data_IF_864826911176
#
_entry.id   IF_864826911176
#
_cell.length_a   1.000
_cell.length_b   1.000
_cell.length_c   1.000
_cell.angle_alpha   90.00
_cell.angle_beta   90.00
_cell.angle_gamma   90.00
#
_symmetry.space_group_name_H-M   'P 1'
#
loop_
_entity.id
_entity.type
_entity.pdbx_description
1 polymer ?
#
# COMPACT_ATOMS: atom_id res chain seq x y z
N UNK A 1 -10.92 -10.71 18.21
CA UNK A 1 -11.27 -11.12 16.30
C UNK A 1 -10.58 -10.59 15.78
N UNK A 2 -10.16 -11.16 14.18
CA UNK A 2 -9.69 -10.76 12.92
C UNK A 2 -10.71 -9.96 12.49
N UNK A 3 -10.48 -8.82 12.03
CA UNK A 3 -11.42 -7.81 11.28
C UNK A 3 -11.47 -8.28 9.74
N UNK A 4 -10.24 -8.31 9.49
CA UNK A 4 -9.96 -8.80 7.97
C UNK A 4 -10.55 -9.57 7.61
N UNK A 5 -10.73 -10.62 8.41
CA UNK A 5 -11.22 -12.44 7.99
C UNK A 5 -13.04 -12.32 8.32
N UNK A 6 -13.46 -11.46 9.26
CA UNK A 6 -14.91 -11.24 9.37
C UNK A 6 -15.34 -10.72 8.13
N UNK A 7 -14.68 -9.43 7.75
CA UNK A 7 -15.02 -8.50 6.37
C UNK A 7 -14.99 -9.35 5.63
N UNK A 8 -14.04 -10.65 5.17
CA UNK A 8 -13.76 -11.04 3.98
C UNK A 8 -14.98 -11.76 3.65
N UNK A 9 -15.07 -12.92 5.14
CA UNK A 9 -16.36 -13.94 5.10
C UNK A 9 -17.63 -13.23 4.40
N UNK A 10 -17.64 -11.87 5.10
CA UNK A 10 -19.10 -11.12 4.98
C UNK A 10 -19.31 -10.83 3.12
N UNK A 11 -17.82 -10.59 2.45
CA UNK A 11 -17.95 -9.87 1.40
C UNK A 11 -17.74 -11.21 0.30
N UNK A 12 -17.56 -12.37 0.86
CA UNK A 12 -17.03 -13.39 0.16
C UNK A 12 -15.75 -13.29 -0.66
N UNK A 13 -14.76 -12.89 -0.13
CA UNK A 13 -13.26 -12.27 -0.43
C UNK A 13 -12.38 -12.72 -0.27
N UNK A 14 -11.47 -13.16 -0.63
CA UNK A 14 -10.19 -13.76 -0.15
C UNK A 14 -9.73 -12.51 0.87
N UNK A 15 -9.22 -13.47 1.67
CA UNK A 15 -8.45 -12.29 2.92
C UNK A 15 -7.02 -12.82 3.16
N UNK A 16 -6.03 -12.02 3.48
CA UNK A 16 -4.73 -12.63 4.39
C UNK A 16 -4.26 -11.37 5.12
N UNK A 17 -3.46 -11.65 5.98
CA UNK A 17 -3.14 -10.42 6.83
C UNK A 17 -1.77 -11.37 7.80
N UNK A 18 -0.99 -10.48 7.83
CA UNK A 18 0.49 -10.03 8.44
C UNK A 18 0.76 -9.57 9.42
N UNK A 19 1.36 -10.00 11.00
CA UNK A 19 1.93 -9.01 11.49
C UNK A 19 3.25 -8.08 11.31
N UNK A 20 2.90 -6.93 11.92
CA UNK A 20 4.23 -6.06 11.30
C UNK A 20 5.05 -6.52 11.93
N UNK A 21 5.55 -7.07 12.86
CA UNK A 21 6.64 -7.14 13.62
C UNK A 21 7.19 -8.61 13.24
N UNK A 22 8.13 -8.73 12.91
CA UNK A 22 9.27 -9.95 12.88
C UNK A 22 9.36 -10.99 14.02
N UNK A 23 9.26 -12.16 13.90
CA UNK A 23 9.66 -12.93 15.41
C UNK A 23 10.23 -12.35 16.39
N UNK A 24 11.15 -11.90 15.70
CA UNK A 24 12.53 -11.28 16.33
C UNK A 24 12.82 -10.19 17.19
N UNK A 25 11.54 -9.51 17.16
CA UNK A 25 11.26 -8.21 18.06
C UNK A 25 10.77 -8.15 19.09
N UNK A 26 11.51 -7.08 19.86
CA UNK A 26 11.25 -7.31 21.73
C UNK A 26 9.50 -6.58 21.60
N UNK A 27 9.24 -5.45 20.79
CA UNK A 27 8.06 -5.71 20.52
C UNK A 27 6.93 -6.93 20.65
N UNK A 28 7.24 -7.91 20.94
CA UNK A 28 6.59 -9.13 20.99
C UNK A 28 6.32 -9.66 22.28
N UNK A 29 6.89 -8.63 23.14
CA UNK A 29 6.52 -9.13 24.16
C UNK A 29 5.71 -7.90 24.89
N UNK A 30 4.90 -6.67 23.84
CA UNK A 30 3.53 -6.02 23.92
C UNK A 30 2.58 -6.65 23.55
N UNK A 31 1.38 -6.70 24.73
CA UNK A 31 0.16 -7.76 24.17
C UNK A 31 -0.61 -6.76 22.57
N UNK A 32 -0.32 -5.50 23.22
CA UNK A 32 -1.14 -4.40 22.40
C UNK A 32 -0.50 -4.72 20.99
N UNK A 33 0.98 -4.32 21.15
CA UNK A 33 1.60 -4.23 20.09
C UNK A 33 1.75 -5.45 18.80
N UNK A 34 1.72 -6.94 19.53
CA UNK A 34 1.41 -7.69 18.71
C UNK A 34 0.42 -8.10 17.68
N UNK A 35 -0.69 -7.76 18.05
CA UNK A 35 -2.22 -7.88 17.32
C UNK A 35 -2.11 -6.66 16.35
N UNK A 36 -0.85 -5.48 15.95
CA UNK A 36 -1.02 -4.72 14.95
C UNK A 36 -0.94 -5.38 13.43
N UNK A 37 -1.22 -5.60 12.66
CA UNK A 37 -0.88 -6.29 11.28
C UNK A 37 -1.59 -5.34 9.64
N UNK A 38 -0.78 -5.40 8.80
CA UNK A 38 -1.29 -5.50 7.58
C UNK A 38 -2.34 -6.27 7.22
N UNK A 39 -3.17 -5.96 6.72
CA UNK A 39 -4.40 -7.33 5.96
C UNK A 39 -4.63 -6.51 4.58
N UNK A 40 -4.56 -7.38 3.31
CA UNK A 40 -5.46 -7.34 2.81
C UNK A 40 -6.75 -8.12 2.16
N UNK A 41 -8.07 -7.61 1.27
CA UNK A 41 -8.54 -8.10 0.91
C UNK A 41 -8.97 -8.28 -0.72
N UNK A 42 -9.27 -9.58 -1.25
CA UNK A 42 -9.44 -9.29 -3.00
C UNK A 42 -10.61 -10.22 -3.27
N UNK A 43 -11.34 -9.62 -4.19
CA UNK A 43 -11.92 -10.78 -4.95
C UNK A 43 -11.64 -11.18 -6.03
N UNK A 44 -10.88 -10.59 -6.81
CA UNK A 44 -10.02 -11.78 -8.02
C UNK A 44 -9.09 -13.08 -6.81
N UNK A 45 -8.96 -13.85 -8.10
CA UNK A 45 -7.86 -15.05 -7.39
C UNK A 45 -6.65 -14.01 -6.84
N UNK A 46 -6.01 -14.51 -5.94
CA UNK A 46 -4.71 -13.86 -5.74
C UNK A 46 -3.84 -15.39 -6.45
N UNK A 47 -2.62 -15.30 -7.38
CA UNK A 47 -1.47 -16.48 -7.47
C UNK A 47 -0.83 -16.55 -6.74
N UNK A 48 -0.28 -15.58 -5.99
CA UNK A 48 0.63 -15.74 -5.11
C UNK A 48 0.64 -14.49 -3.81
N UNK A 49 1.03 -14.69 -2.85
CA UNK A 49 1.70 -13.69 -1.24
C UNK A 49 2.69 -13.91 -1.19
N UNK A 50 3.57 -12.54 -0.97
CA UNK A 50 4.96 -12.74 -0.06
C UNK A 50 4.73 -11.55 0.57
N UNK A 51 5.57 -11.81 1.93
CA UNK A 51 6.02 -11.05 2.82
C UNK A 51 7.17 -11.04 3.15
N UNK A 52 7.58 -9.84 2.79
CA UNK A 52 9.20 -9.07 2.94
C UNK A 52 9.09 -8.30 3.94
N UNK A 53 10.05 -8.12 4.97
CA UNK A 53 10.09 -7.31 6.22
C UNK A 53 11.90 -6.63 5.47
N UNK A 54 11.32 -5.23 6.00
CA UNK A 54 12.63 -4.63 6.01
C UNK A 54 13.82 -4.46 7.16
N UNK A 55 15.22 -4.36 6.80
CA UNK A 55 15.70 -4.75 7.99
C UNK A 55 15.78 -3.80 8.78
N UNK A 56 15.27 -2.37 8.69
CA UNK A 56 15.30 -1.36 9.78
C UNK A 56 14.16 -0.79 10.03
N UNK A 57 14.03 -0.38 11.13
CA UNK A 57 12.59 0.34 11.96
C UNK A 57 11.47 -0.41 11.78
N UNK A 58 10.61 0.35 12.91
CA UNK A 58 9.37 -0.52 13.56
C UNK A 58 8.19 -1.53 13.01
N UNK A 59 8.26 -0.42 11.09
CA UNK A 59 6.61 -0.67 10.73
C UNK A 59 8.27 -1.63 9.23
N UNK A 60 7.61 -2.90 9.09
CA UNK A 60 8.74 -3.68 8.25
C UNK A 60 8.13 -4.41 7.25
N UNK A 61 6.61 -4.22 6.85
CA UNK A 61 6.18 -5.12 6.32
C UNK A 61 5.67 -4.83 4.82
N UNK A 62 6.34 -5.50 3.99
CA UNK A 62 5.89 -5.10 2.55
C UNK A 62 4.78 -6.61 2.44
N UNK A 63 3.73 -6.28 2.06
CA UNK A 63 2.65 -7.24 1.70
C UNK A 63 2.87 -7.41 0.02
N UNK A 64 3.26 -8.07 -0.54
CA UNK A 64 3.62 -8.35 -1.91
C UNK A 64 1.97 -9.25 -2.32
N UNK A 65 1.28 -9.24 -3.75
CA UNK A 65 0.37 -9.84 -4.09
C UNK A 65 0.81 -9.86 -5.34
N UNK A 66 0.30 -11.60 -5.87
CA UNK A 66 0.65 -11.45 -7.60
C UNK A 66 -0.77 -11.81 -7.56
N UNK A 67 -1.44 -10.73 -8.77
CA UNK A 67 -2.76 -11.32 -9.53
C UNK A 67 -2.25 -11.93 -11.01
N UNK A 68 -3.70 -12.61 -11.87
CA UNK A 68 -3.01 -12.65 -13.07
C UNK A 68 -2.14 -11.54 -14.20
N UNK A 69 -2.64 -10.28 -13.99
CA UNK A 69 -2.24 -8.97 -14.42
C UNK A 69 -1.63 -8.21 -14.34
N UNK A 70 -1.52 -8.10 -13.17
CA UNK A 70 -1.41 -7.37 -11.83
C UNK A 70 0.15 -7.38 -11.04
N UNK A 71 0.73 -7.15 -10.41
CA UNK A 71 1.45 -6.62 -8.99
C UNK A 71 1.21 -5.84 -7.94
N UNK A 72 0.71 -5.98 -6.94
CA UNK A 72 0.61 -5.35 -5.98
C UNK A 72 1.36 -5.19 -4.51
N UNK A 73 2.00 -3.89 -4.44
CA UNK A 73 2.61 -4.25 -2.93
C UNK A 73 2.31 -3.11 -1.92
N UNK A 74 1.83 -3.50 -0.40
CA UNK A 74 0.94 -3.06 -0.06
C UNK A 74 1.90 -2.62 1.08
N UNK A 75 2.12 -1.22 1.81
CA UNK A 75 3.07 -0.81 2.30
C UNK A 75 2.84 0.23 3.70
N UNK A 76 3.38 -0.04 4.87
CA UNK A 76 3.41 0.91 5.55
C UNK A 76 5.25 1.35 6.51
N UNK A 77 5.31 2.36 5.88
CA UNK A 77 6.42 3.09 5.99
C UNK A 77 6.78 3.59 7.33
N UNK A 78 8.31 3.64 8.06
CA UNK A 78 8.41 4.51 9.18
C UNK A 78 8.16 5.40 9.30
N UNK A 79 8.06 6.27 10.11
CA UNK A 79 7.92 7.86 10.65
C UNK A 79 9.33 8.40 10.71
N UNK A 80 10.29 7.35 11.50
CA UNK A 80 12.28 7.69 11.16
C UNK A 80 11.98 8.34 9.46
N UNK A 81 12.42 9.17 8.97
CA UNK A 81 13.01 9.35 7.73
C UNK A 81 14.49 8.78 7.19
N UNK A 82 15.30 8.08 7.86
CA UNK A 82 16.42 7.88 7.66
C UNK A 82 16.10 5.97 7.78
N UNK A 83 15.14 5.53 8.15
CA UNK A 83 14.50 4.32 8.08
C UNK A 83 13.74 4.22 6.85
N UNK A 84 12.53 4.98 6.37
CA UNK A 84 11.97 5.04 5.54
C UNK A 84 12.46 5.09 3.96
N UNK A 85 13.50 6.28 4.21
CA UNK A 85 14.92 5.88 3.16
C UNK A 85 15.02 4.23 2.65
N UNK A 86 15.75 3.84 3.79
CA UNK A 86 16.28 2.42 3.44
C UNK A 86 15.12 1.53 2.94
N UNK A 87 13.79 1.85 3.55
CA UNK A 87 12.74 1.02 2.96
C UNK A 87 12.44 1.36 1.79
N UNK A 88 12.43 2.22 1.33
CA UNK A 88 11.98 3.09 -0.46
C UNK A 88 13.05 2.05 -0.97
N UNK A 89 14.23 2.33 -0.60
CA UNK A 89 15.53 1.42 -1.54
C UNK A 89 15.08 -0.05 -1.66
N UNK A 90 14.71 -0.72 -0.19
CA UNK A 90 14.04 -1.88 -0.90
C UNK A 90 13.08 -2.04 -1.58
N UNK A 91 12.02 -1.72 -1.19
CA UNK A 91 10.90 -1.23 -2.04
C UNK A 91 10.80 -1.23 -3.78
N UNK A 92 12.47 -0.10 -4.17
CA UNK A 92 12.75 -0.19 -5.06
C UNK A 92 12.85 -1.59 -5.89
N UNK A 93 13.55 -2.06 -5.24
CA UNK A 93 14.31 -3.56 -5.72
C UNK A 93 12.83 -4.03 -5.93
N UNK A 94 12.18 -4.54 -5.15
CA UNK A 94 11.21 -5.14 -5.49
C UNK A 94 10.29 -5.18 -6.36
N UNK A 95 10.19 -3.85 -6.80
CA UNK A 95 9.34 -3.11 -7.94
C UNK A 95 9.83 -3.01 -8.96
N UNK A 96 11.24 -3.03 -9.11
CA UNK A 96 12.13 -3.45 -10.84
C UNK A 96 12.14 -5.01 -11.34
N UNK A 97 11.58 -5.95 -9.91
CA UNK A 97 11.78 -7.44 -10.19
C UNK A 97 10.32 -7.74 -11.33
N UNK A 98 9.48 -7.38 -10.75
CA UNK A 98 8.07 -7.29 -11.32
C UNK A 98 7.89 -7.33 -13.06
N UNK A 99 7.49 -8.23 -13.42
CA UNK A 99 7.18 -8.39 -14.75
C UNK A 99 6.03 -7.78 -15.38
N UNK A 100 4.98 -7.67 -14.47
CA UNK A 100 3.61 -7.09 -14.74
C UNK A 100 3.66 -5.99 -14.22
N UNK A 101 2.67 -4.96 -14.68
CA UNK A 101 2.23 -4.10 -13.88
C UNK A 101 2.09 -3.81 -12.63
N UNK A 102 2.55 -2.69 -12.25
CA UNK A 102 2.89 -3.12 -10.84
C UNK A 102 2.03 -1.33 -10.19
N UNK A 103 1.56 -1.56 -8.42
CA UNK A 103 0.52 -0.62 -7.84
C UNK A 103 1.09 -0.96 -6.54
N UNK A 104 1.79 0.21 -6.07
CA UNK A 104 2.39 0.18 -4.95
C UNK A 104 1.24 1.37 -3.85
N UNK A 105 1.27 0.70 -2.84
CA UNK A 105 -0.05 1.66 -2.01
C UNK A 105 0.27 1.65 -0.66
N UNK A 106 -0.62 2.76 0.21
CA UNK A 106 0.04 2.34 1.55
C UNK A 106 -0.08 3.30 2.11
N UNK A 107 0.43 3.59 3.55
CA UNK A 107 0.98 5.07 4.37
C UNK A 107 2.53 4.90 4.27
N UNK A 108 2.46 6.10 3.23
CA UNK A 108 3.97 6.21 3.61
C UNK A 108 4.89 7.17 4.81
N UNK A 109 4.01 7.09 4.72
CA UNK A 109 4.18 8.74 6.67
C UNK A 109 5.66 9.59 5.83
N UNK A 110 5.03 10.65 4.85
CA UNK A 110 6.19 11.75 4.24
C UNK A 110 5.97 12.46 4.86
N UNK A 111 5.74 12.86 6.24
CA UNK A 111 5.43 14.42 6.69
C UNK A 111 6.63 15.55 6.21
N UNK A 112 7.84 14.89 5.54
CA UNK A 112 8.44 16.15 5.40
C UNK A 112 8.31 16.78 3.49
N UNK A 113 7.48 16.01 3.36
CA UNK A 113 6.79 16.32 1.64
C UNK A 113 7.02 15.41 0.67
N UNK A 114 6.65 16.18 -0.41
CA UNK A 114 6.86 15.32 -1.54
C UNK A 114 8.23 14.79 -2.17
N UNK A 115 9.25 15.52 -1.41
CA UNK A 115 10.66 15.47 -2.12
C UNK A 115 11.00 13.79 -1.83
N UNK A 116 10.21 13.60 -0.12
CA UNK A 116 10.79 12.41 -0.20
C UNK A 116 10.48 11.43 -1.10
N UNK A 117 9.29 11.38 -1.68
CA UNK A 117 8.95 10.33 -2.93
C UNK A 117 9.24 10.50 -4.35
N UNK A 118 9.62 11.83 -4.33
CA UNK A 118 10.29 12.20 -6.00
C UNK A 118 11.52 11.19 -6.57
N UNK A 119 12.45 10.82 -5.98
CA UNK A 119 13.55 9.95 -6.54
C UNK A 119 13.27 8.71 -6.47
N UNK A 120 12.69 8.40 -5.61
CA UNK A 120 11.74 7.14 -5.16
C UNK A 120 11.10 6.51 -6.56
N UNK A 121 10.26 7.90 -7.04
CA UNK A 121 8.97 6.96 -7.76
C UNK A 121 9.74 7.76 -9.65
N UNK A 122 10.85 8.19 -9.54
CA UNK A 122 11.64 8.75 -10.97
C UNK A 122 12.20 7.05 -11.24
N UNK A 123 12.74 6.69 -9.95
CA UNK A 123 13.60 5.58 -10.38
C UNK A 123 13.03 4.38 -10.39
N UNK A 124 11.86 4.72 -9.68
CA UNK A 124 10.98 3.32 -10.07
C UNK A 124 10.32 3.20 -11.36
N UNK A 125 9.77 4.32 -12.27
CA UNK A 125 9.04 4.71 -12.99
C UNK A 125 7.82 4.68 -12.53
N UNK A 126 7.28 5.22 -11.53
CA UNK A 126 5.92 5.15 -10.90
C UNK A 126 5.85 6.65 -10.83
N UNK A 127 4.11 6.74 -11.19
CA UNK A 127 3.34 8.12 -10.91
C UNK A 127 2.07 7.47 -9.95
N UNK A 128 1.79 8.81 -9.01
CA UNK A 128 0.77 8.80 -8.08
C UNK A 128 -0.83 8.97 -9.27
N UNK A 129 -1.61 7.72 -8.41
CA UNK A 129 -2.96 7.92 -8.67
C UNK A 129 -3.62 9.20 -8.71
N UNK A 130 -3.07 9.91 -7.47
CA UNK A 130 -3.81 10.94 -6.87
C UNK A 130 -3.04 12.39 -7.53
N UNK A 131 -3.89 12.59 -8.65
CA UNK A 131 -3.45 13.91 -9.66
C UNK A 131 -3.37 15.11 -9.09
N UNK A 132 -4.72 15.09 -7.97
CA UNK A 132 -4.73 16.46 -7.70
C UNK A 132 -4.26 16.80 -6.36
N UNK A 133 -3.56 15.91 -5.68
CA UNK A 133 -2.82 15.88 -4.29
C UNK A 133 -4.20 16.15 -3.22
N UNK A 134 -5.19 15.39 -3.52
CA UNK A 134 -5.84 15.15 -2.25
C UNK A 134 -5.37 14.91 -0.84
N UNK A 135 -5.68 15.29 0.30
CA UNK A 135 -5.09 15.18 1.72
C UNK A 135 -5.76 13.94 2.07
N UNK A 136 -5.02 13.07 2.59
CA UNK A 136 -5.47 12.09 3.65
C UNK A 136 -5.39 12.22 4.81
N UNK A 137 -4.39 12.82 5.48
CA UNK A 137 -4.43 13.08 7.15
C UNK A 137 -4.49 14.45 7.72
N UNK A 138 -4.90 14.58 8.65
CA UNK A 138 -5.71 14.32 8.94
C UNK A 138 -7.00 13.77 8.56
N UNK A 139 -8.03 12.74 9.02
CA UNK A 139 -9.20 12.52 8.30
C UNK A 139 -10.45 13.71 8.70
N UNK A 140 -10.15 14.41 9.58
CA UNK A 140 -11.38 15.67 9.96
C UNK A 140 -11.26 17.08 9.21
N UNK A 141 -10.01 16.89 8.98
CA UNK A 141 -9.19 18.44 8.60
C UNK A 141 -8.25 17.95 7.47
N UNK A 142 -7.68 17.28 6.64
CA UNK A 142 -6.95 16.75 6.48
C UNK A 142 -6.21 17.99 5.22
N UNK A 143 -5.07 17.82 5.43
CA UNK A 143 -3.70 18.81 5.17
C UNK A 143 -2.39 18.39 4.53
N UNK A 144 -2.20 17.16 4.79
CA UNK A 144 -1.12 16.24 4.18
C UNK A 144 -2.13 14.99 3.46
N UNK A 145 -1.12 14.39 2.05
CA UNK A 145 -1.27 13.13 1.75
C UNK A 145 0.14 12.37 2.22
N UNK A 146 -0.12 11.71 2.91
CA UNK A 146 0.54 10.15 3.76
C UNK A 146 0.66 9.20 3.26
N UNK A 147 -1.03 9.02 2.48
CA UNK A 147 -1.15 7.80 1.64
C UNK A 147 -1.17 7.80 0.38
N UNK A 148 -0.64 6.97 -0.50
CA UNK A 148 -0.38 6.75 -1.89
C UNK A 148 -0.82 6.11 -2.48
N UNK A 149 -1.07 5.69 -3.43
CA UNK A 149 -1.55 4.52 -4.73
C UNK A 149 -0.64 5.04 -5.57
N UNK A 150 0.37 4.25 -5.91
CA UNK A 150 1.30 4.69 -7.43
C UNK A 150 1.68 4.13 -7.88
N UNK A 151 1.40 4.01 -9.59
CA UNK A 151 1.64 2.75 -10.49
C UNK A 151 2.50 2.95 -11.84
N UNK A 152 2.65 1.96 -12.24
CA UNK A 152 4.24 1.91 -13.73
C UNK A 152 2.93 2.42 -14.91
N UNK A 153 3.51 2.56 -15.99
CA UNK A 153 3.03 2.92 -16.92
C UNK A 153 2.02 2.00 -18.19
N UNK A 154 1.89 0.99 -17.12
CA UNK A 154 0.94 -0.17 -17.79
C UNK A 154 -0.51 0.17 -17.30
N UNK A 155 -0.43 1.42 -16.32
CA UNK A 155 -1.82 1.04 -15.35
C UNK A 155 -2.29 2.65 -15.93
N UNK A 156 -3.69 2.55 -16.49
CA UNK A 156 -4.58 4.21 -16.64
C UNK A 156 -5.27 3.98 -15.63
N UNK A 157 -5.74 5.60 -14.36
CA UNK A 157 -6.28 5.61 -13.48
C UNK A 157 -7.99 6.57 -14.51
N UNK A 158 -8.86 5.83 -14.37
CA UNK A 158 -10.16 5.99 -14.33
C UNK A 158 -10.71 7.19 -13.29
N UNK A 159 -10.46 7.17 -12.39
CA UNK A 159 -10.93 7.75 -11.08
C UNK A 159 -10.19 7.67 -10.01
N UNK A 160 -10.27 8.49 -8.92
CA UNK A 160 -9.33 8.94 -7.78
C UNK A 160 -10.29 9.46 -6.79
N UNK A 161 -10.62 9.19 -5.62
CA UNK A 161 -11.78 9.67 -4.51
C UNK A 161 -10.70 9.56 -2.73
N UNK A 162 -10.76 10.33 -2.37
CA UNK A 162 -10.61 10.89 -1.21
C UNK A 162 -11.81 10.51 0.03
N UNK A 163 -12.54 9.68 -0.01
CA UNK A 163 -13.97 10.52 0.47
C UNK A 163 -13.85 10.86 2.12
N UNK A 164 -14.61 11.75 2.47
CA UNK A 164 -14.48 12.12 3.39
C UNK A 164 -15.44 11.45 5.01
N UNK A 165 -14.47 10.30 5.06
CA UNK A 165 -14.67 9.63 6.43
C UNK A 165 -14.43 9.21 7.36
N UNK A 166 -14.49 9.44 8.60
CA UNK A 166 -13.47 9.36 10.05
C UNK A 166 -13.74 8.28 10.89
N UNK A 167 -13.40 6.72 9.98
CA UNK A 167 -13.18 5.35 10.68
C UNK A 167 -11.68 5.43 11.65
N UNK A 168 -11.11 6.26 10.91
CA UNK A 168 -10.04 6.29 11.11
C UNK A 168 -9.57 7.72 11.51
N UNK A 169 -7.97 7.63 12.07
CA UNK A 169 -7.39 9.14 11.56
C UNK A 169 -6.97 9.47 10.28
N UNK A 170 -6.61 8.19 9.28
CA UNK A 170 -6.62 8.99 7.85
C UNK A 170 -7.54 8.19 6.99
N UNK A 171 -8.27 9.34 6.28
CA UNK A 171 -9.25 9.06 4.68
C UNK A 171 -8.71 7.99 3.98
N UNK A 172 -9.85 6.59 3.61
CA UNK A 172 -9.24 5.93 2.63
C UNK A 172 -8.75 6.65 1.43
N UNK A 173 -8.12 6.05 0.32
CA UNK A 173 -8.06 5.89 -0.65
C UNK A 173 -9.35 5.36 -1.80
N UNK A 174 -9.68 6.19 -2.78
CA UNK A 174 -10.58 5.04 -3.80
C UNK A 174 -9.76 5.13 -5.25
N UNK A 175 -9.52 4.14 -6.01
CA UNK A 175 -8.95 4.34 -7.23
C UNK A 175 -9.32 3.15 -8.17
N UNK A 176 -9.77 3.89 -8.88
CA UNK A 176 -10.44 2.90 -10.56
C UNK A 176 -9.44 3.21 -11.18
N UNK A 177 -9.18 1.93 -11.99
CA UNK A 177 -8.33 1.77 -12.99
C UNK A 177 -8.31 0.71 -13.88
N UNK A 178 -7.83 0.60 -14.84
CA UNK A 178 -7.54 -0.33 -16.05
C UNK A 178 -6.12 -0.76 -16.58
N UNK A 179 -6.07 -1.84 -16.87
CA UNK A 179 -4.72 -2.14 -17.35
C UNK A 179 -4.50 -1.61 -19.20
N UNK A 180 -3.82 -1.04 -19.35
CA UNK A 180 -3.36 -0.23 -20.72
C UNK A 180 -3.26 -1.50 -21.52
N UNK A 181 -4.47 -1.63 -22.60
CA UNK A 181 -4.54 -3.21 -23.60
C UNK A 181 -5.83 -3.81 -23.54
N UNK A 182 -6.41 -3.62 -22.54
CA UNK A 182 -7.60 -4.00 -22.35
C UNK A 182 -8.79 -2.36 -23.09
N UNK A 183 -8.86 -3.37 -24.29
CA UNK A 183 -9.93 -2.83 -24.69
C UNK A 183 -10.98 -3.26 -24.01
N UNK A 184 -12.26 -2.57 -23.55
CA UNK A 184 -13.40 -2.80 -23.28
C UNK A 184 -14.45 -3.20 -23.98
N UNK A 185 -14.48 -4.40 -23.85
CA UNK A 185 -15.11 -5.84 -24.15
C UNK A 185 -16.52 -4.61 -23.87
N UNK A 186 -17.08 -4.25 -24.96
CA UNK A 186 -18.15 -3.20 -24.73
C UNK A 186 -19.68 -4.31 -24.33
N UNK A 187 -19.83 -4.38 -23.32
CA UNK A 187 -21.11 -4.87 -22.94
C UNK A 187 -22.42 -4.17 -23.75
#
# INVERSE_FOLDING_TARGET
>A
VNQAEVIAEALGHYSSYQCKYGTDSLNTLVPIVNKQANAFLAAPRVEGERFHYFDTGIKRLIIELELDDLCVFLVHLSLKFRHRHAQLRHLFELVKRSRKPVIVAGDFNTFWGEHEMALFMEAAGLRRANHDRLPSYPAKKPRMELDFILHTRGIEIDAFDVPAVTFSDHRPLICDFRLAGEQLAAA
#
